data_IF_961753690811
#
_entry.id   IF_961753690811
#
_cell.length_a   1.000
_cell.length_b   1.000
_cell.length_c   1.000
_cell.angle_alpha   90.00
_cell.angle_beta   90.00
_cell.angle_gamma   90.00
#
_symmetry.space_group_name_H-M   'P 1'
#
loop_
_entity.id
_entity.type
_entity.pdbx_description
1 polymer ?
#
# COMPACT_ATOMS: atom_id res chain seq x y z
N UNK A 1 -39.15 28.19 -30.04
CA UNK A 1 -39.50 26.90 -29.44
C UNK A 1 -40.90 27.09 -28.00
N UNK A 2 -41.95 26.95 -28.92
CA UNK A 2 -43.09 26.30 -28.02
C UNK A 2 -42.92 26.12 -26.81
N UNK A 3 -43.99 25.66 -25.43
CA UNK A 3 -43.60 24.97 -24.70
C UNK A 3 -44.25 24.02 -25.23
N UNK A 4 -45.09 23.49 -25.75
CA UNK A 4 -45.67 22.15 -26.46
C UNK A 4 -44.17 20.83 -27.03
N UNK A 5 -43.35 22.51 -27.73
CA UNK A 5 -42.17 21.34 -28.55
C UNK A 5 -40.93 20.49 -27.77
N UNK A 6 -41.52 21.67 -26.52
CA UNK A 6 -40.34 21.07 -25.32
C UNK A 6 -40.92 20.50 -24.42
N UNK A 7 -42.19 19.99 -24.08
CA UNK A 7 -42.98 18.56 -23.79
C UNK A 7 -42.58 17.26 -24.67
N UNK A 8 -42.97 17.52 -26.21
CA UNK A 8 -42.64 16.61 -26.94
C UNK A 8 -41.43 16.24 -26.64
N UNK A 9 -40.35 16.97 -26.72
CA UNK A 9 -38.98 16.94 -26.69
C UNK A 9 -38.39 16.02 -25.62
N UNK A 10 -38.99 16.39 -24.20
CA UNK A 10 -38.82 15.41 -22.79
C UNK A 10 -39.59 14.24 -22.72
N UNK A 11 -40.73 14.21 -23.53
CA UNK A 11 -41.69 12.66 -23.39
C UNK A 11 -40.67 11.53 -24.68
N UNK A 12 -40.16 12.43 -25.99
CA UNK A 12 -39.29 11.26 -26.58
C UNK A 12 -37.86 10.38 -26.17
N UNK A 13 -37.26 12.06 -24.85
CA UNK A 13 -36.45 11.47 -24.32
C UNK A 13 -36.38 10.30 -23.67
N UNK A 14 -37.64 10.70 -22.58
CA UNK A 14 -37.73 9.63 -21.75
C UNK A 14 -37.95 8.28 -22.40
N UNK A 15 -39.16 8.46 -23.58
CA UNK A 15 -39.11 7.21 -24.44
C UNK A 15 -37.74 6.31 -24.61
N UNK A 16 -37.01 7.10 -25.10
CA UNK A 16 -35.62 6.88 -25.58
C UNK A 16 -34.71 6.32 -24.92
N UNK A 17 -34.86 7.11 -23.64
CA UNK A 17 -33.85 6.71 -22.47
C UNK A 17 -34.62 5.02 -21.97
N UNK A 18 -35.44 4.92 -21.40
CA UNK A 18 -35.83 3.77 -21.23
C UNK A 18 -36.00 2.40 -22.59
N UNK A 19 -36.31 2.49 -23.75
CA UNK A 19 -35.58 2.18 -24.76
C UNK A 19 -34.52 1.30 -24.34
N UNK A 20 -33.28 2.83 -24.68
CA UNK A 20 -32.19 2.45 -24.27
C UNK A 20 -31.56 1.55 -23.06
N UNK A 21 -32.39 1.62 -21.87
CA UNK A 21 -32.13 0.63 -20.86
C UNK A 21 -32.27 -0.62 -21.07
N UNK A 22 -33.71 -0.49 -21.90
CA UNK A 22 -33.74 -1.82 -22.01
C UNK A 22 -32.59 -2.81 -23.07
N UNK A 23 -32.24 -2.18 -23.79
CA UNK A 23 -31.77 -2.83 -25.02
C UNK A 23 -30.18 -2.97 -24.25
N UNK A 24 -29.45 -2.36 -23.61
CA UNK A 24 -28.63 -2.55 -22.37
C UNK A 24 -28.82 -3.79 -21.44
N UNK A 25 -29.67 -3.82 -21.11
CA UNK A 25 -30.33 -4.64 -20.07
C UNK A 25 -30.51 -6.17 -21.07
N UNK A 26 -30.92 -6.03 -22.36
CA UNK A 26 -30.57 -7.26 -22.97
C UNK A 26 -29.30 -7.85 -23.54
N UNK A 27 -28.38 -6.82 -24.04
CA UNK A 27 -27.10 -7.01 -24.08
C UNK A 27 -26.26 -7.60 -22.95
N UNK A 28 -26.54 -6.50 -21.85
CA UNK A 28 -25.89 -7.41 -20.84
C UNK A 28 -25.99 -9.41 -20.55
N UNK A 29 -27.62 -9.65 -20.61
CA UNK A 29 -27.97 -10.84 -20.51
C UNK A 29 -27.73 -11.84 -21.44
N UNK A 30 -26.76 -11.16 -22.80
CA UNK A 30 -26.17 -11.89 -23.46
C UNK A 30 -25.14 -12.19 -23.68
N UNK A 31 -24.35 -11.42 -23.09
CA UNK A 31 -22.56 -11.63 -23.22
C UNK A 31 -22.92 -13.32 -22.12
N UNK A 32 -21.91 -13.62 -22.92
CA UNK A 32 -21.27 -14.81 -21.64
C UNK A 32 -20.22 -14.50 -20.39
N UNK A 33 -19.84 -15.63 -20.26
CA UNK A 33 -19.10 -15.01 -18.30
C UNK A 33 -17.86 -14.91 -19.26
N UNK A 34 -17.17 -15.09 -20.20
CA UNK A 34 -16.36 -15.11 -20.80
C UNK A 34 -15.50 -14.13 -21.47
N UNK A 35 -16.92 -13.28 -22.35
CA UNK A 35 -16.48 -12.01 -22.97
C UNK A 35 -16.85 -11.08 -21.83
N UNK A 36 -17.43 -10.81 -20.61
CA UNK A 36 -17.89 -10.57 -19.52
C UNK A 36 -16.12 -9.83 -18.68
N UNK A 37 -15.30 -11.21 -18.60
CA UNK A 37 -14.11 -11.44 -18.19
C UNK A 37 -13.31 -10.88 -18.83
N UNK A 38 -13.03 -11.00 -20.21
CA UNK A 38 -12.44 -10.43 -21.41
C UNK A 38 -12.57 -8.21 -21.42
N UNK A 39 -14.09 -8.36 -21.12
CA UNK A 39 -14.14 -6.94 -21.00
C UNK A 39 -13.62 -6.25 -19.79
N UNK A 40 -13.99 -6.87 -18.86
CA UNK A 40 -13.32 -6.06 -17.10
C UNK A 40 -11.64 -6.13 -17.12
N UNK A 41 -10.81 -7.42 -18.03
CA UNK A 41 -9.47 -7.05 -18.63
C UNK A 41 -8.93 -5.90 -19.13
N UNK A 42 -10.11 -5.64 -20.71
CA UNK A 42 -9.87 -4.27 -21.25
C UNK A 42 -10.08 -3.08 -20.68
N UNK A 43 -10.93 -2.99 -19.79
CA UNK A 43 -10.94 -2.12 -18.36
C UNK A 43 -9.88 -1.99 -17.70
N UNK A 44 -10.09 -2.55 -17.28
CA UNK A 44 -8.29 -2.61 -16.49
C UNK A 44 -7.24 -2.38 -16.75
N UNK A 45 -6.88 -2.84 -18.24
CA UNK A 45 -5.89 -2.27 -19.15
C UNK A 45 -5.75 -0.81 -19.66
N UNK A 46 -7.25 -0.64 -19.56
CA UNK A 46 -7.52 1.30 -20.17
C UNK A 46 -6.94 2.01 -18.76
N UNK A 47 -7.37 1.52 -17.86
CA UNK A 47 -7.77 2.52 -16.73
C UNK A 47 -5.91 2.03 -15.81
N UNK A 48 -5.05 1.05 -15.77
CA UNK A 48 -3.72 0.86 -15.80
C UNK A 48 -2.94 1.34 -16.85
N UNK A 49 -3.26 1.57 -18.11
CA UNK A 49 -2.35 2.94 -19.25
C UNK A 49 -2.66 4.33 -18.42
N UNK A 50 -3.79 4.58 -18.39
CA UNK A 50 -4.56 5.76 -17.95
C UNK A 50 -3.67 6.00 -16.49
N UNK A 51 -3.82 5.18 -15.92
CA UNK A 51 -2.74 5.84 -14.68
C UNK A 51 -1.36 5.72 -14.71
N UNK A 52 -0.47 5.12 -15.45
CA UNK A 52 0.73 5.24 -15.97
C UNK A 52 1.00 6.38 -16.69
N UNK A 53 -0.51 7.03 -17.66
CA UNK A 53 0.44 8.06 -18.03
C UNK A 53 0.35 9.27 -17.01
N UNK A 54 -1.21 9.02 -16.26
CA UNK A 54 -0.73 10.60 -14.97
C UNK A 54 0.59 10.31 -14.04
N UNK A 55 1.00 9.51 -13.92
CA UNK A 55 2.17 9.04 -13.44
C UNK A 55 3.74 9.21 -13.66
N UNK A 56 3.56 8.83 -14.84
CA UNK A 56 4.84 9.79 -16.06
C UNK A 56 4.63 11.23 -16.13
N UNK A 57 3.52 11.87 -16.52
CA UNK A 57 2.74 13.31 -16.33
C UNK A 57 3.55 13.79 -15.09
N UNK A 58 3.31 13.22 -13.63
CA UNK A 58 3.32 13.75 -12.65
C UNK A 58 4.89 13.96 -12.45
N UNK A 59 5.33 12.94 -12.57
CA UNK A 59 7.28 12.50 -12.39
C UNK A 59 7.97 13.58 -13.34
N UNK A 60 7.38 13.66 -14.77
CA UNK A 60 8.07 15.06 -15.34
C UNK A 60 7.24 16.37 -14.72
N UNK A 61 6.54 16.43 -14.23
CA UNK A 61 6.06 17.73 -13.77
C UNK A 61 7.06 17.91 -12.53
N UNK A 62 7.21 17.76 -11.53
CA UNK A 62 8.22 17.14 -10.37
C UNK A 62 9.05 17.12 -10.69
N UNK A 63 9.77 16.76 -12.04
CA UNK A 63 11.68 16.61 -11.86
C UNK A 63 12.03 15.65 -11.19
N UNK A 64 11.63 14.32 -10.97
CA UNK A 64 11.57 13.42 -10.73
C UNK A 64 13.05 13.11 -10.76
N UNK A 65 13.78 12.90 -10.16
CA UNK A 65 15.52 12.61 -10.05
C UNK A 65 15.10 11.21 -10.86
N UNK A 66 16.86 11.47 -11.94
CA UNK A 66 16.76 10.38 -12.89
C UNK A 66 17.57 9.61 -12.15
N UNK A 67 17.57 7.97 -12.16
CA UNK A 67 19.20 7.42 -11.95
C UNK A 67 19.79 7.47 -13.23
N UNK A 68 21.20 7.64 -12.30
CA UNK A 68 22.86 7.81 -13.08
C UNK A 68 22.55 6.78 -14.20
N UNK A 69 23.41 6.47 -15.15
CA UNK A 69 23.93 5.34 -16.33
C UNK A 69 24.73 4.74 -15.50
N UNK A 70 24.47 3.38 -16.07
CA UNK A 70 25.62 2.27 -15.74
C UNK A 70 26.81 2.69 -16.36
N UNK A 71 28.11 2.03 -16.03
CA UNK A 71 29.37 2.19 -16.28
C UNK A 71 29.72 1.85 -17.46
N UNK A 72 28.87 0.76 -17.47
CA UNK A 72 28.76 0.40 -19.39
C UNK A 72 28.02 1.47 -20.16
N UNK A 73 27.07 1.68 -19.88
CA UNK A 73 26.24 2.71 -20.94
C UNK A 73 27.26 4.02 -20.76
N UNK A 74 27.42 4.51 -19.82
CA UNK A 74 28.61 5.78 -20.15
C UNK A 74 29.86 5.35 -21.47
N UNK A 75 30.51 3.76 -20.98
CA UNK A 75 31.54 3.61 -21.89
C UNK A 75 30.64 3.72 -23.36
N UNK A 76 29.56 3.42 -23.49
CA UNK A 76 28.52 3.47 -24.83
C UNK A 76 28.55 4.56 -25.23
N UNK A 77 28.50 5.82 -24.40
CA UNK A 77 28.18 7.13 -24.29
C UNK A 77 29.34 7.16 -25.00
N UNK A 78 30.61 7.00 -24.09
CA UNK A 78 32.16 7.64 -25.10
C UNK A 78 32.37 6.81 -26.16
N UNK A 79 31.95 5.85 -26.63
CA UNK A 79 32.01 5.11 -27.47
C UNK A 79 31.14 6.22 -29.26
N UNK A 80 29.62 6.15 -28.64
CA UNK A 80 29.52 7.04 -29.88
C UNK A 80 29.73 7.91 -29.93
N UNK A 81 30.85 8.69 -29.06
CA UNK A 81 31.09 10.14 -29.49
C UNK A 81 31.96 10.02 -30.46
N UNK A 82 32.47 9.33 -29.81
CA UNK A 82 34.17 8.76 -30.76
C UNK A 82 33.88 8.50 -32.30
N UNK A 83 33.06 7.53 -32.05
CA UNK A 83 32.73 6.97 -33.55
C UNK A 83 31.72 7.30 -34.49
N UNK A 84 30.73 8.68 -33.93
CA UNK A 84 29.84 9.36 -34.00
C UNK A 84 28.65 8.16 -34.66
N UNK A 85 28.75 7.08 -34.24
CA UNK A 85 28.15 6.25 -34.19
C UNK A 85 25.98 6.20 -33.25
N UNK A 86 25.57 6.06 -34.04
CA UNK A 86 24.06 6.06 -32.68
C UNK A 86 23.87 5.47 -31.61
N UNK A 87 23.59 5.34 -30.19
CA UNK A 87 23.55 4.49 -29.64
C UNK A 87 22.77 3.38 -29.71
N UNK A 88 21.86 3.02 -30.67
CA UNK A 88 20.42 2.28 -31.21
C UNK A 88 21.57 1.09 -32.11
N UNK A 89 22.89 1.71 -32.54
CA UNK A 89 23.50 0.74 -33.61
C UNK A 89 24.47 -0.12 -32.87
N UNK A 90 25.27 0.85 -31.91
CA UNK A 90 26.38 0.29 -31.13
C UNK A 90 25.87 -1.00 -29.84
N UNK A 91 23.95 -0.69 -29.30
CA UNK A 91 23.66 -1.48 -28.74
C UNK A 91 23.51 -2.50 -29.22
N UNK A 92 23.36 -3.03 -31.15
CA UNK A 92 22.92 -4.03 -31.32
C UNK A 92 24.11 -5.30 -31.42
N UNK A 93 25.41 -3.97 -31.00
CA UNK A 93 27.09 -4.73 -31.68
C UNK A 93 27.20 -6.25 -30.44
N UNK A 94 27.14 -7.28 -30.87
CA UNK A 94 27.04 -8.52 -29.91
C UNK A 94 28.34 -8.27 -29.07
N UNK A 95 29.79 -7.73 -29.48
CA UNK A 95 31.02 -7.59 -28.98
C UNK A 95 31.31 -6.45 -28.25
N UNK A 96 29.77 -5.62 -28.17
CA UNK A 96 30.59 -4.36 -27.51
C UNK A 96 30.39 -4.54 -25.53
N UNK A 97 30.00 -5.98 -25.44
CA UNK A 97 30.17 -6.28 -23.57
C UNK A 97 31.87 -7.06 -23.88
N UNK A 98 32.21 -7.45 -25.10
CA UNK A 98 33.67 -8.27 -25.17
C UNK A 98 34.54 -7.19 -24.98
N UNK A 99 34.29 -5.99 -25.62
CA UNK A 99 34.93 -4.46 -25.66
C UNK A 99 35.60 -3.65 -24.33
N UNK A 100 34.18 -3.98 -23.92
CA UNK A 100 34.32 -3.50 -22.26
C UNK A 100 34.83 -4.32 -21.08
N UNK A 101 34.59 -6.19 -21.11
CA UNK A 101 35.40 -7.09 -20.82
C UNK A 101 37.13 -6.57 -20.94
N UNK A 102 37.33 -6.47 -22.19
CA UNK A 102 38.86 -6.41 -22.75
C UNK A 102 39.43 -4.86 -21.96
N UNK A 103 38.57 -3.50 -21.31
CA UNK A 103 39.35 -2.39 -21.05
C UNK A 103 39.95 -2.61 -19.59
N UNK A 104 41.22 -1.91 -19.76
CA UNK A 104 42.10 -1.79 -18.33
C UNK A 104 41.17 -1.43 -17.40
N UNK A 105 42.02 -2.12 -16.74
CA UNK A 105 40.92 -2.06 -15.27
C UNK A 105 40.81 -0.75 -14.57
N UNK A 106 41.69 -0.11 -14.74
CA UNK A 106 42.06 1.71 -14.34
C UNK A 106 40.66 2.23 -15.18
N UNK A 107 40.74 1.68 -15.92
CA UNK A 107 39.38 2.48 -17.05
C UNK A 107 37.87 2.35 -16.28
N UNK A 108 37.78 0.72 -16.58
CA UNK A 108 36.56 0.19 -15.54
C UNK A 108 36.33 1.12 -14.21
N UNK A 109 37.40 1.28 -13.15
CA UNK A 109 37.02 1.40 -11.87
C UNK A 109 36.71 3.29 -12.19
N UNK A 110 37.94 4.47 -13.24
CA UNK A 110 36.93 5.30 -13.58
C UNK A 110 35.54 5.73 -13.85
N UNK A 111 35.13 4.61 -14.60
CA UNK A 111 33.52 4.64 -14.95
C UNK A 111 32.51 4.11 -13.39
N UNK A 112 32.85 3.44 -12.84
CA UNK A 112 32.60 3.05 -11.42
C UNK A 112 32.34 3.75 -10.34
N UNK A 113 33.93 4.71 -10.52
CA UNK A 113 33.76 5.75 -9.87
C UNK A 113 32.95 7.04 -9.45
N UNK A 114 32.65 7.20 -10.99
CA UNK A 114 31.75 8.33 -11.41
C UNK A 114 30.30 7.67 -11.12
N UNK A 115 30.13 6.35 -11.65
CA UNK A 115 28.79 6.05 -11.11
C UNK A 115 28.01 6.27 -10.04
N UNK A 116 29.35 5.93 -8.78
CA UNK A 116 28.66 5.76 -7.38
C UNK A 116 28.66 6.82 -7.15
N UNK A 117 29.72 8.17 -7.45
CA UNK A 117 29.70 9.42 -6.89
C UNK A 117 27.97 9.80 -7.53
N UNK A 118 27.46 9.47 -9.14
CA UNK A 118 26.36 9.89 -9.16
C UNK A 118 25.35 9.56 -8.57
N UNK A 119 25.58 8.00 -8.12
CA UNK A 119 24.65 7.37 -7.71
C UNK A 119 24.19 8.15 -6.27
N UNK A 120 25.16 8.09 -5.49
CA UNK A 120 25.17 8.61 -4.07
C UNK A 120 24.01 10.03 -4.21
N UNK A 121 24.84 10.77 -5.29
CA UNK A 121 23.90 12.18 -5.07
C UNK A 121 22.46 11.98 -5.49
N UNK A 122 22.68 10.54 -6.63
CA UNK A 122 20.72 10.63 -6.61
C UNK A 122 20.16 9.92 -5.76
N UNK A 123 20.56 9.04 -4.71
CA UNK A 123 20.01 8.88 -3.96
C UNK A 123 19.58 9.60 -3.00
N UNK A 124 20.19 10.77 -2.65
CA UNK A 124 19.92 11.49 -1.70
C UNK A 124 18.80 12.66 -2.17
N UNK A 125 19.20 13.56 -3.58
CA UNK A 125 17.49 13.87 -4.57
C UNK A 125 16.63 13.45 -4.54
N UNK A 126 16.79 11.88 -4.33
CA UNK A 126 15.42 11.04 -4.55
C UNK A 126 14.95 11.05 -3.16
N UNK A 127 15.27 11.39 -2.29
CA UNK A 127 15.07 11.15 -0.85
C UNK A 127 14.48 12.60 -0.64
N UNK A 128 14.91 13.53 -0.97
CA UNK A 128 14.36 14.91 -0.57
C UNK A 128 13.10 15.60 -1.48
N UNK A 129 13.14 14.40 -2.88
CA UNK A 129 12.04 15.03 -3.60
C UNK A 129 10.39 13.86 -3.11
N UNK A 130 10.96 12.79 -2.42
CA UNK A 130 10.24 11.67 -1.83
C UNK A 130 9.44 12.56 -0.76
N UNK A 131 10.01 13.45 0.27
CA UNK A 131 9.76 14.20 0.77
C UNK A 131 8.87 15.15 0.56
N UNK A 132 8.65 16.20 -0.59
CA UNK A 132 7.90 16.85 -1.04
C UNK A 132 6.71 16.17 -1.67
N UNK A 133 6.84 15.18 -2.53
CA UNK A 133 6.11 14.49 -2.93
C UNK A 133 5.00 13.74 -1.55
N UNK A 134 5.83 13.98 -0.45
CA UNK A 134 4.60 13.48 0.46
C UNK A 134 3.37 14.23 1.40
N UNK A 135 4.12 15.50 1.21
CA UNK A 135 4.01 16.75 1.97
C UNK A 135 2.91 17.32 0.44
N UNK A 136 2.57 17.44 -0.78
CA UNK A 136 1.91 17.35 -1.52
C UNK A 136 0.61 16.04 -1.89
N UNK A 137 0.72 15.47 -0.57
CA UNK A 137 -0.42 14.11 -0.99
C UNK A 137 -0.07 13.07 -2.37
N UNK A 138 0.83 13.08 -2.66
CA UNK A 138 1.39 12.65 -4.04
C UNK A 138 2.06 11.23 -3.29
N UNK A 139 1.48 10.15 -2.38
CA UNK A 139 2.26 9.62 -1.85
C UNK A 139 2.23 7.93 -3.00
N UNK A 140 1.49 7.89 -3.96
CA UNK A 140 1.40 6.99 -4.90
C UNK A 140 2.92 6.76 -5.52
N UNK A 141 3.44 8.07 -5.70
CA UNK A 141 4.82 8.51 -6.38
C UNK A 141 5.74 7.78 -5.26
N UNK A 142 6.04 7.75 -4.52
CA UNK A 142 6.63 7.70 -3.73
C UNK A 142 7.67 5.87 -3.10
N UNK A 143 8.56 5.56 -2.93
CA UNK A 143 8.88 4.56 -2.79
C UNK A 143 8.09 3.93 -1.41
N UNK A 144 7.54 2.76 -1.57
CA UNK A 144 6.77 1.90 -0.12
C UNK A 144 7.71 2.27 1.05
N UNK A 145 9.12 2.35 1.11
CA UNK A 145 10.40 2.30 1.99
C UNK A 145 10.49 3.22 2.88
N UNK A 146 10.28 4.38 1.60
CA UNK A 146 9.99 6.00 2.66
C UNK A 146 8.91 5.86 3.02
N UNK A 147 7.77 5.62 2.21
CA UNK A 147 6.15 5.63 2.72
C UNK A 147 6.35 4.71 4.17
N UNK A 148 7.21 3.53 4.42
CA UNK A 148 6.98 3.26 5.94
C UNK A 148 7.55 4.31 6.72
N UNK A 149 8.53 4.64 6.46
CA UNK A 149 9.50 5.02 7.27
C UNK A 149 9.15 6.81 7.77
N UNK A 150 8.72 7.31 6.68
CA UNK A 150 7.45 8.22 7.24
C UNK A 150 6.09 7.97 7.84
N UNK A 151 4.94 6.85 7.11
CA UNK A 151 4.07 6.73 7.29
C UNK A 151 4.53 5.64 9.25
N UNK A 152 5.65 5.57 9.28
CA UNK A 152 6.12 5.31 11.13
C UNK A 152 5.21 5.58 11.91
N UNK A 153 3.98 5.72 12.41
CA UNK A 153 2.82 6.71 12.94
C UNK A 153 3.47 6.81 14.26
N UNK A 154 4.32 6.94 14.81
CA UNK A 154 4.99 6.68 15.84
C UNK A 154 6.66 7.95 15.40
N UNK A 155 6.54 9.42 16.31
CA UNK A 155 7.71 10.16 15.99
C UNK A 155 9.27 9.88 16.61
N UNK A 156 10.12 10.01 15.86
CA UNK A 156 11.44 9.19 16.26
C UNK A 156 11.28 9.34 17.75
N UNK A 157 11.27 9.88 18.54
CA UNK A 157 11.71 9.77 19.95
C UNK A 157 10.41 8.77 20.46
N UNK A 158 9.64 8.39 20.33
CA UNK A 158 8.69 7.33 20.51
C UNK A 158 9.00 6.22 19.79
N UNK A 159 9.55 5.82 18.55
CA UNK A 159 9.66 4.88 17.99
C UNK A 159 10.38 3.44 19.00
N UNK A 160 11.37 3.63 19.64
CA UNK A 160 11.90 3.02 19.99
C UNK A 160 11.02 2.41 21.20
N UNK A 161 10.14 3.14 22.20
CA UNK A 161 9.20 2.68 22.81
C UNK A 161 8.30 1.70 22.32
N UNK A 162 8.72 0.33 22.26
CA UNK A 162 7.93 -0.79 21.54
C UNK A 162 6.53 -0.56 22.45
N UNK A 163 5.20 -0.65 21.46
CA UNK A 163 3.81 -0.57 21.54
C UNK A 163 4.03 -1.82 21.95
N UNK A 164 3.54 -2.19 23.10
CA UNK A 164 2.80 -2.97 23.45
C UNK A 164 2.08 -4.13 22.34
N UNK A 165 1.87 -5.22 22.26
CA UNK A 165 1.18 -6.15 21.10
C UNK A 165 0.01 -6.76 21.90
N UNK A 166 -1.33 -6.66 21.35
CA UNK A 166 -2.44 -6.91 21.73
C UNK A 166 -2.18 -8.83 21.73
N UNK A 167 -2.91 -9.14 23.19
CA UNK A 167 -2.87 -10.77 23.63
C UNK A 167 -3.61 -11.48 22.19
N UNK A 168 -2.92 -12.35 22.12
CA UNK A 168 -3.23 -13.61 21.54
C UNK A 168 -5.13 -13.86 21.13
N UNK A 169 -5.79 -13.69 20.38
CA UNK A 169 -6.97 -14.72 20.59
C UNK A 169 -7.35 -15.74 21.18
N UNK A 170 -8.26 -16.08 21.83
CA UNK A 170 -8.03 -17.88 22.27
C UNK A 170 -8.09 -19.02 21.43
N UNK A 171 -8.99 -18.29 20.70
CA UNK A 171 -8.81 -19.12 18.84
C UNK A 171 -8.00 -18.94 18.14
N UNK A 172 -7.05 -18.41 18.11
CA UNK A 172 -5.61 -18.33 17.43
C UNK A 172 -4.47 -18.86 18.09
N UNK A 173 -4.66 -18.61 19.94
CA UNK A 173 -3.63 -19.46 20.74
C UNK A 173 -3.74 -20.91 20.40
N UNK A 174 -5.38 -21.42 20.23
CA UNK A 174 -5.72 -22.93 19.60
C UNK A 174 -4.91 -23.30 18.39
N UNK A 175 -5.11 -22.02 17.26
CA UNK A 175 -4.81 -22.57 16.08
C UNK A 175 -3.32 -22.67 15.65
N UNK A 176 -2.40 -21.59 16.81
CA UNK A 176 -0.93 -21.83 16.66
C UNK A 176 -0.59 -23.05 17.30
N UNK A 177 -1.48 -23.96 18.74
CA UNK A 177 -1.06 -25.03 18.62
C UNK A 177 -1.37 -26.13 18.05
N UNK A 178 -2.48 -26.23 17.27
CA UNK A 178 -2.93 -27.19 16.14
C UNK A 178 -1.64 -26.80 14.84
N UNK A 179 -1.98 -25.71 14.43
CA UNK A 179 -0.80 -25.81 13.56
C UNK A 179 0.80 -26.59 13.13
N UNK A 180 1.49 -26.41 15.09
CA UNK A 180 2.25 -27.24 15.33
C UNK A 180 2.46 -28.60 15.18
N UNK A 181 1.33 -29.16 15.52
CA UNK A 181 0.92 -30.75 15.49
C UNK A 181 0.77 -30.94 13.82
N UNK A 182 -0.30 -30.23 13.44
CA UNK A 182 -0.83 -30.55 11.77
C UNK A 182 -0.20 -28.91 10.65
N UNK A 183 1.43 -29.85 10.61
CA UNK A 183 2.42 -29.21 9.97
C UNK A 183 2.04 -29.70 8.33
N UNK A 184 1.80 -30.88 8.37
CA UNK A 184 1.81 -31.50 6.70
C UNK A 184 0.18 -30.97 6.14
N UNK A 185 -0.87 -30.31 6.59
CA UNK A 185 -1.82 -29.32 5.80
C UNK A 185 -2.02 -28.00 5.55
N UNK A 186 -2.56 -28.02 4.31
CA UNK A 186 -2.38 -26.37 3.63
C UNK A 186 -3.03 -25.59 4.70
N UNK A 187 -2.47 -24.35 5.27
CA UNK A 187 -2.68 -23.19 5.70
C UNK A 187 -4.52 -23.37 6.02
N UNK A 188 -4.77 -22.89 4.95
CA UNK A 188 -6.47 -22.60 4.53
C UNK A 188 -7.25 -23.01 4.45
N UNK A 189 -6.86 -24.69 4.33
CA UNK A 189 -7.76 -25.68 4.63
C UNK A 189 -8.07 -26.06 6.32
N UNK A 190 -7.11 -26.04 6.57
CA UNK A 190 -6.66 -26.47 8.04
C UNK A 190 -7.62 -25.48 8.98
N UNK A 191 -7.32 -24.13 8.60
CA UNK A 191 -8.19 -22.66 9.01
C UNK A 191 -9.56 -22.98 9.26
N UNK A 192 -10.49 -23.24 8.31
CA UNK A 192 -11.71 -24.13 7.99
C UNK A 192 -11.98 -24.88 8.86
N UNK A 193 -11.13 -25.82 8.96
CA UNK A 193 -11.42 -26.78 9.70
C UNK A 193 -11.35 -26.55 11.00
N UNK A 194 -10.36 -25.80 11.83
CA UNK A 194 -9.68 -25.69 12.89
C UNK A 194 -10.75 -24.62 13.98
N UNK A 195 -11.30 -24.05 12.75
CA UNK A 195 -13.10 -23.05 13.16
C UNK A 195 -14.11 -23.62 13.65
N UNK A 196 -14.67 -24.42 12.66
CA UNK A 196 -15.62 -25.80 12.96
C UNK A 196 -15.56 -26.90 14.56
N UNK A 197 -14.30 -26.97 14.15
CA UNK A 197 -13.11 -27.95 15.82
C UNK A 197 -13.60 -26.98 16.64
N UNK A 198 -13.49 -25.91 17.21
CA UNK A 198 -13.43 -24.71 17.95
C UNK A 198 -14.35 -24.17 17.89
N UNK A 199 -15.39 -24.36 17.65
CA UNK A 199 -17.15 -24.05 17.68
C UNK A 199 -17.88 -25.04 18.53
N UNK A 200 -17.53 -26.34 18.02
CA UNK A 200 -17.92 -27.78 18.79
C UNK A 200 -17.02 -28.19 20.00
N UNK A 201 -15.41 -27.94 20.36
CA UNK A 201 -14.88 -27.52 21.40
C UNK A 201 -15.59 -27.70 22.77
N UNK A 202 -15.63 -28.47 23.55
CA UNK A 202 -15.94 -28.20 25.22
C UNK A 202 -15.07 -27.18 25.99
N UNK A 203 -16.40 -26.68 26.93
CA UNK A 203 -15.93 -25.70 27.43
C UNK A 203 -14.90 -25.58 28.81
N UNK A 204 -14.58 -27.02 28.69
CA UNK A 204 -13.16 -27.38 29.94
C UNK A 204 -12.26 -26.94 28.84
N UNK A 205 -12.09 -27.77 27.61
CA UNK A 205 -10.95 -26.94 26.53
C UNK A 205 -10.89 -25.44 26.28
N UNK A 206 -11.84 -25.21 26.33
CA UNK A 206 -12.14 -23.67 25.76
C UNK A 206 -11.31 -23.22 27.13
N UNK A 207 -12.01 -23.58 28.40
CA UNK A 207 -11.11 -22.35 29.52
C UNK A 207 -9.59 -22.52 30.13
N UNK A 208 -9.21 -23.39 29.72
CA UNK A 208 -7.52 -23.27 28.94
C UNK A 208 -6.73 -22.04 28.73
N UNK A 209 -7.82 -21.84 27.68
CA UNK A 209 -7.36 -20.73 26.54
C UNK A 209 -7.86 -19.57 27.01
N UNK A 210 -9.02 -19.44 27.86
CA UNK A 210 -9.53 -18.22 28.23
C UNK A 210 -8.93 -17.61 29.34
N UNK A 211 -8.49 -18.47 30.40
CA UNK A 211 -7.54 -18.46 31.41
C UNK A 211 -6.25 -17.73 31.09
N UNK A 212 -5.64 -18.36 30.04
CA UNK A 212 -4.25 -17.66 29.42
C UNK A 212 -4.89 -16.08 28.68
N UNK A 213 -5.65 -16.59 28.37
CA UNK A 213 -6.39 -15.15 27.81
C UNK A 213 -6.35 -13.91 28.74
N UNK A 214 -7.61 -14.32 29.61
CA UNK A 214 -7.02 -13.15 30.90
C UNK A 214 -5.83 -12.76 31.29
N UNK A 215 -4.76 -13.57 32.03
CA UNK A 215 -3.51 -13.35 32.48
C UNK A 215 -2.88 -12.71 31.24
N UNK A 216 -3.14 -12.89 29.92
CA UNK A 216 -2.27 -12.05 29.07
C UNK A 216 -2.98 -10.90 28.80
N UNK A 217 -4.36 -10.20 28.95
CA UNK A 217 -4.82 -9.15 28.66
C UNK A 217 -4.61 -8.23 29.94
N UNK A 218 -4.58 -9.03 30.93
CA UNK A 218 -4.21 -8.48 32.61
C UNK A 218 -2.80 -7.25 32.12
N UNK A 219 -1.65 -8.57 31.94
CA UNK A 219 -0.08 -7.79 31.30
C UNK A 219 -0.27 -6.80 30.04
N UNK A 220 -0.63 -7.15 29.08
CA UNK A 220 -1.10 -6.05 28.64
C UNK A 220 -1.67 -4.98 28.23
N UNK A 221 -2.41 -4.75 29.37
CA UNK A 221 -3.14 -3.53 30.18
C UNK A 221 -1.97 -2.88 30.88
N UNK A 222 -1.55 -3.62 32.27
CA UNK A 222 -0.07 -3.25 32.21
C UNK A 222 1.24 -2.42 31.73
N UNK A 223 1.73 -3.01 30.61
CA UNK A 223 2.01 -3.01 29.93
C UNK A 223 1.69 -1.35 29.05
N UNK A 224 0.55 -1.45 28.67
CA UNK A 224 0.28 -0.68 28.10
C UNK A 224 -0.22 0.98 28.68
N UNK A 225 0.15 0.86 29.66
CA UNK A 225 -0.11 1.95 30.81
C UNK A 225 0.90 2.46 30.50
N UNK A 226 2.18 1.49 31.52
CA UNK A 226 3.53 2.21 31.23
C UNK A 226 3.86 2.95 30.05
N UNK A 227 3.48 1.96 28.96
CA UNK A 227 4.13 2.86 27.61
C UNK A 227 3.13 4.21 27.39
N UNK A 228 1.92 3.99 27.53
CA UNK A 228 1.05 5.68 27.67
C UNK A 228 1.65 6.45 28.42
N UNK A 229 2.17 6.45 29.86
CA UNK A 229 2.70 7.38 30.63
C UNK A 229 4.25 7.78 29.75
N UNK A 230 5.39 6.81 29.29
CA UNK A 230 6.13 7.06 28.53
C UNK A 230 6.05 8.22 27.55
N UNK A 231 4.51 7.85 26.59
CA UNK A 231 4.53 8.42 25.09
C UNK A 231 4.11 9.80 26.09
N UNK A 232 3.20 10.12 27.05
CA UNK A 232 2.74 11.40 27.69
C UNK A 232 4.05 12.09 28.02
N UNK A 233 4.79 11.25 28.16
CA UNK A 233 6.28 12.36 29.43
C UNK A 233 7.39 13.11 27.91
N UNK A 234 7.22 12.05 26.72
CA UNK A 234 7.40 12.13 25.22
C UNK A 234 7.07 13.33 24.77
N UNK A 235 5.62 13.97 25.34
CA UNK A 235 4.71 14.97 24.87
C UNK A 235 4.37 14.55 23.53
N UNK A 236 4.06 13.49 23.56
CA UNK A 236 2.91 13.17 22.54
C UNK A 236 1.34 12.59 22.71
N UNK A 237 0.75 13.19 23.48
CA UNK A 237 -0.65 12.63 23.91
C UNK A 237 -1.20 12.03 22.89
N UNK A 238 -1.35 12.14 21.57
CA UNK A 238 -2.42 12.15 20.51
C UNK A 238 -1.53 10.45 19.89
N UNK A 239 -0.65 9.66 19.99
CA UNK A 239 -1.06 8.47 20.28
C UNK A 239 -1.18 7.62 21.44
N UNK A 240 -1.37 7.76 22.35
CA UNK A 240 -2.22 7.35 23.75
C UNK A 240 -3.85 7.03 23.40
N UNK A 241 -4.36 6.35 24.24
CA UNK A 241 -5.71 6.15 23.88
C UNK A 241 -6.67 7.68 24.46
N UNK A 242 -7.63 7.42 23.44
CA UNK A 242 -8.35 9.03 23.74
C UNK A 242 -9.08 8.83 25.28
N UNK A 243 -9.10 7.84 25.53
CA UNK A 243 -9.48 7.82 26.93
C UNK A 243 -9.08 7.98 28.12
N UNK A 244 -7.27 8.20 27.91
CA UNK A 244 -6.48 8.38 29.16
C UNK A 244 -5.95 9.56 28.90
N UNK A 245 -6.04 10.38 28.22
CA UNK A 245 -5.80 11.70 27.99
C UNK A 245 -6.83 12.71 27.58
N UNK A 246 -7.99 12.15 27.33
CA UNK A 246 -9.05 13.28 26.93
C UNK A 246 -10.10 12.78 28.34
N UNK A 247 -11.15 13.79 28.36
CA UNK A 247 -12.04 13.59 29.69
C UNK A 247 -12.76 12.98 28.84
N UNK A 248 -13.77 11.68 29.78
CA UNK A 248 -15.22 10.96 29.49
C UNK A 248 -15.99 12.16 28.73
N UNK A 249 -16.04 12.46 27.82
CA UNK A 249 -17.22 13.22 26.85
C UNK A 249 -18.51 12.37 27.39
N UNK A 250 -19.35 12.98 28.23
CA UNK A 250 -20.84 12.74 28.44
C UNK A 250 -21.59 12.56 26.72
N UNK A 251 -22.19 11.33 26.46
CA UNK A 251 -22.79 11.61 25.04
C UNK A 251 -24.02 12.31 25.68
N UNK A 252 -24.76 13.14 24.78
CA UNK A 252 -25.91 14.07 24.57
C UNK A 252 -26.99 12.87 24.74
N UNK A 253 -27.00 12.23 24.71
CA UNK A 253 -27.98 10.62 24.69
C UNK A 253 -28.21 10.83 26.30
N UNK A 254 -27.19 10.52 27.18
CA UNK A 254 -27.07 10.35 28.22
C UNK A 254 -27.41 11.70 29.09
N UNK A 255 -27.07 12.30 28.71
CA UNK A 255 -27.11 13.96 28.89
C UNK A 255 -29.16 13.74 29.24
N UNK A 256 -29.49 14.16 27.78
CA UNK A 256 -30.91 14.05 27.71
C UNK A 256 -31.45 12.75 28.14
N UNK A 257 -31.28 11.93 28.59
CA UNK A 257 -31.83 10.30 29.34
C UNK A 257 -32.05 10.43 30.65
N UNK A 258 -31.07 11.44 31.58
CA UNK A 258 -30.75 11.98 33.03
C UNK A 258 -31.68 13.07 33.07
N UNK A 259 -32.20 14.02 32.17
CA UNK A 259 -32.99 14.93 32.32
C UNK A 259 -34.44 14.55 32.73
N UNK A 260 -34.81 13.33 31.48
CA UNK A 260 -35.92 13.07 31.56
C UNK A 260 -36.46 11.97 33.05
N UNK A 261 -35.13 11.66 33.67
CA UNK A 261 -35.84 10.74 35.16
C UNK A 261 -35.48 11.31 35.90
N UNK A 262 -35.60 12.83 35.73
CA UNK A 262 -35.68 13.79 37.12
C UNK A 262 -36.72 14.58 36.40
#
# INVERSE_FOLDING_TARGET
MSEEEKQKYKENYKIESEKYSQTISDYNKSLTNEQIQALKEIALEKKTKKQKRKMKKLCKDTNKPKRPLLPLTMYMMEVCQMSNIPLKELMKDPDIRKKWESLPESDRKRYEEVYQRKKAKYDQDLLEWEKIMIEDGHQNAVRQRTLKETNSYLPPDIRHLTKPKRPTSRFMAYQAEQQKLRKDVPSKELKKALRTEWEEMSELEKLKYNTAYEKAKQKYEEDLREWEQKVMEAGHPEFVRPKTHLPKRESRIKTLKKVKSQ
#
